data_IF_456580431350
#
_entry.id   IF_456580431350
#
_cell.length_a   1.000
_cell.length_b   1.000
_cell.length_c   1.000
_cell.angle_alpha   90.00
_cell.angle_beta   90.00
_cell.angle_gamma   90.00
#
_symmetry.space_group_name_H-M   'P 1'
#
loop_
_entity.id
_entity.type
_entity.pdbx_description
1 polymer ?
#
# COMPACT_ATOMS: atom_id res chain seq x y z
N UNK A 1 -19.76 33.73 -22.50
CA UNK A 1 -18.20 33.74 -22.70
C UNK A 1 -18.02 34.44 -24.31
N UNK A 2 -17.15 36.11 -23.76
CA UNK A 2 -16.81 36.59 -25.22
C UNK A 2 -15.42 36.35 -24.73
N UNK A 3 -15.05 36.22 -25.97
CA UNK A 3 -13.35 35.85 -25.96
C UNK A 3 -13.46 36.96 -26.62
N UNK A 4 -11.83 37.92 -26.68
CA UNK A 4 -10.69 38.43 -27.81
C UNK A 4 -9.17 37.85 -27.42
N UNK A 5 -8.82 37.83 -29.25
CA UNK A 5 -7.83 37.90 -29.54
C UNK A 5 -6.37 38.49 -28.96
N UNK A 6 -5.18 38.15 -28.59
CA UNK A 6 -4.32 38.85 -27.90
C UNK A 6 -3.31 39.39 -28.96
N UNK A 7 -3.94 39.80 -30.45
CA UNK A 7 -3.03 40.07 -31.54
C UNK A 7 -3.96 41.33 -32.15
N UNK A 8 -2.90 42.47 -32.53
CA UNK A 8 -3.28 43.79 -33.11
C UNK A 8 -4.09 43.23 -34.49
N UNK A 9 -3.79 42.23 -34.95
CA UNK A 9 -4.00 41.70 -36.54
C UNK A 9 -5.67 41.43 -36.77
N UNK A 10 -6.32 42.78 -37.24
CA UNK A 10 -7.98 42.80 -37.47
C UNK A 10 -8.34 41.54 -38.40
N UNK A 11 -7.07 40.49 -38.80
CA UNK A 11 -7.35 39.82 -39.87
C UNK A 11 -7.43 38.03 -39.13
N UNK A 12 -6.71 38.22 -37.87
CA UNK A 12 -6.73 37.00 -37.26
C UNK A 12 -7.79 36.49 -36.75
N UNK A 13 -8.38 35.19 -36.56
CA UNK A 13 -9.47 34.63 -35.81
C UNK A 13 -8.85 33.27 -35.27
N UNK A 14 -9.84 32.96 -34.40
CA UNK A 14 -9.58 31.53 -33.91
C UNK A 14 -10.42 30.47 -34.75
N UNK A 15 -9.16 29.47 -34.87
CA UNK A 15 -10.00 28.39 -36.10
C UNK A 15 -11.18 27.68 -35.53
N UNK A 16 -12.02 27.36 -36.83
CA UNK A 16 -13.79 26.77 -36.33
C UNK A 16 -13.17 25.50 -35.55
N UNK A 17 -12.05 24.75 -35.50
CA UNK A 17 -11.73 22.95 -34.70
C UNK A 17 -11.68 23.90 -33.34
N UNK A 18 -11.58 24.95 -32.89
CA UNK A 18 -11.34 25.08 -31.46
C UNK A 18 -12.74 25.90 -30.85
N UNK A 19 -13.58 25.96 -31.71
CA UNK A 19 -14.60 26.66 -31.66
C UNK A 19 -16.12 25.65 -31.39
N UNK A 20 -15.69 23.98 -31.69
CA UNK A 20 -16.69 23.00 -31.51
C UNK A 20 -17.33 22.78 -30.57
N UNK A 21 -18.40 22.49 -30.29
CA UNK A 21 -19.57 22.10 -28.86
C UNK A 21 -18.55 21.00 -28.38
N UNK A 22 -18.71 21.47 -26.85
CA UNK A 22 -18.19 20.69 -26.03
C UNK A 22 -16.31 19.99 -25.95
N UNK A 23 -15.66 21.30 -26.66
CA UNK A 23 -14.10 21.80 -25.99
C UNK A 23 -14.46 22.30 -24.90
N UNK A 24 -13.44 21.61 -23.88
CA UNK A 24 -12.77 22.43 -22.53
C UNK A 24 -11.38 23.72 -22.65
N UNK A 25 -12.35 24.74 -21.97
CA UNK A 25 -11.65 26.33 -22.22
C UNK A 25 -11.27 26.41 -20.64
N UNK A 26 -9.70 26.34 -20.25
CA UNK A 26 -9.02 26.52 -19.28
C UNK A 26 -8.83 27.96 -19.33
N UNK A 27 -8.36 28.93 -18.06
CA UNK A 27 -8.28 29.87 -17.90
C UNK A 27 -6.57 29.80 -17.24
N UNK A 28 -5.74 30.61 -17.73
CA UNK A 28 -4.42 30.23 -17.40
C UNK A 28 -3.93 31.43 -16.76
N UNK A 29 -4.13 32.75 -16.98
CA UNK A 29 -3.82 33.78 -16.04
C UNK A 29 -5.02 35.27 -16.52
N UNK A 30 -4.75 35.97 -15.54
CA UNK A 30 -5.69 36.85 -15.47
C UNK A 30 -4.64 38.40 -15.66
N UNK A 31 -5.12 39.22 -16.95
CA UNK A 31 -4.48 40.84 -16.85
C UNK A 31 -5.64 41.81 -16.66
N UNK A 32 -5.70 42.74 -16.20
CA UNK A 32 -6.71 43.66 -15.96
C UNK A 32 -5.53 45.54 -16.59
N UNK A 33 -6.38 46.34 -16.53
CA UNK A 33 -6.41 47.76 -16.76
C UNK A 33 -4.96 47.92 -15.33
N UNK A 34 -4.24 48.90 -16.38
CA UNK A 34 -2.99 49.67 -15.08
C UNK A 34 -3.70 50.36 -14.26
N UNK A 35 -4.92 51.24 -14.74
CA UNK A 35 -4.99 52.86 -14.13
C UNK A 35 -6.38 52.70 -13.46
N UNK A 36 -7.51 51.45 -13.76
CA UNK A 36 -8.83 51.65 -13.28
C UNK A 36 -9.29 50.10 -13.43
N UNK A 37 -8.54 48.98 -12.51
CA UNK A 37 -8.83 47.93 -12.14
C UNK A 37 -10.61 47.68 -11.50
N UNK A 38 -11.65 48.36 -11.61
CA UNK A 38 -12.98 48.22 -10.71
C UNK A 38 -13.15 46.99 -10.76
N UNK A 39 -12.67 45.83 -11.85
CA UNK A 39 -13.58 44.81 -11.78
C UNK A 39 -11.95 43.81 -11.59
N UNK A 40 -11.80 42.89 -10.02
CA UNK A 40 -11.03 42.18 -10.13
C UNK A 40 -11.31 40.87 -11.05
N UNK A 41 -9.93 40.42 -11.15
CA UNK A 41 -9.87 39.26 -12.12
C UNK A 41 -10.98 37.83 -11.30
N UNK A 42 -11.69 37.10 -12.59
CA UNK A 42 -12.22 36.00 -11.78
C UNK A 42 -11.18 35.15 -11.18
N UNK A 43 -11.66 34.70 -9.88
CA UNK A 43 -11.03 33.31 -9.66
C UNK A 43 -11.50 31.92 -9.66
N UNK A 44 -10.80 31.20 -10.35
CA UNK A 44 -10.88 29.90 -10.65
C UNK A 44 -11.13 29.48 -9.36
N UNK A 45 -12.43 28.72 -9.25
CA UNK A 45 -12.70 27.60 -7.75
C UNK A 45 -12.91 26.11 -8.83
N UNK A 46 -11.59 25.34 -8.11
CA UNK A 46 -11.52 23.77 -8.29
C UNK A 46 -12.22 23.47 -6.89
N UNK A 47 -13.72 22.66 -7.24
CA UNK A 47 -13.99 21.91 -6.28
C UNK A 47 -13.25 20.80 -5.36
N UNK A 48 -12.91 20.68 -4.28
CA UNK A 48 -11.75 19.77 -3.82
C UNK A 48 -12.65 18.04 -3.73
N UNK A 49 -11.75 17.35 -4.42
CA UNK A 49 -12.43 16.23 -4.90
C UNK A 49 -12.68 15.49 -2.99
N UNK A 50 -13.93 15.00 -2.30
CA UNK A 50 -14.01 14.33 -1.04
C UNK A 50 -12.97 12.99 -1.21
N UNK A 51 -12.62 12.31 -0.76
CA UNK A 51 -12.72 10.91 -0.79
C UNK A 51 -12.53 10.48 0.89
N UNK A 52 -13.16 9.22 0.48
CA UNK A 52 -14.11 8.50 2.24
C UNK A 52 -13.34 6.75 2.27
N UNK A 53 -13.28 6.67 3.15
CA UNK A 53 -12.50 5.90 3.20
C UNK A 53 -13.27 5.54 5.41
N UNK A 54 -13.32 4.39 5.59
CA UNK A 54 -13.98 3.53 6.87
C UNK A 54 -12.88 2.84 7.99
N UNK A 55 -13.05 3.00 9.13
CA UNK A 55 -12.06 2.37 10.05
C UNK A 55 -13.48 0.50 10.18
N UNK A 56 -12.16 -0.54 10.33
CA UNK A 56 -12.73 -1.53 10.21
C UNK A 56 -12.66 -1.96 12.03
N UNK A 57 -13.48 -2.43 12.68
CA UNK A 57 -13.36 -3.48 13.94
C UNK A 57 -12.96 -4.62 13.62
N UNK A 58 -12.01 -5.04 13.84
CA UNK A 58 -11.69 -6.68 14.29
C UNK A 58 -11.15 -6.76 15.53
N UNK A 59 -11.46 -8.78 15.83
CA UNK A 59 -11.73 -9.08 16.93
C UNK A 59 -10.78 -10.70 16.71
N UNK A 60 -9.94 -11.06 17.40
CA UNK A 60 -10.19 -12.24 17.75
C UNK A 60 -9.95 -12.82 19.30
N UNK A 61 -10.10 -14.06 19.28
CA UNK A 61 -9.99 -14.86 20.60
C UNK A 61 -9.05 -15.68 20.79
N UNK A 62 -8.51 -15.88 22.06
CA UNK A 62 -7.46 -17.29 21.81
C UNK A 62 -8.47 -18.04 23.35
N UNK A 63 -8.24 -19.09 23.72
CA UNK A 63 -9.35 -20.07 24.43
C UNK A 63 -8.10 -21.50 25.00
N UNK A 64 -7.87 -21.23 26.47
CA UNK A 64 -6.96 -22.25 26.90
C UNK A 64 -7.82 -22.96 27.77
N UNK A 65 -7.57 -24.21 27.90
CA UNK A 65 -8.44 -25.09 29.07
C UNK A 65 -7.16 -25.61 29.97
N UNK A 66 -7.68 -25.92 31.16
CA UNK A 66 -6.72 -25.84 32.15
C UNK A 66 -6.12 -27.01 32.36
N UNK A 67 -6.68 -27.98 31.34
CA UNK A 67 -5.85 -29.23 31.17
C UNK A 67 -4.82 -29.32 29.91
N UNK A 68 -5.10 -28.72 29.34
CA UNK A 68 -3.34 -27.76 28.64
C UNK A 68 -2.68 -26.72 28.76
N UNK A 69 -2.59 -25.99 30.05
CA UNK A 69 -2.08 -25.12 30.52
C UNK A 69 -0.35 -25.79 30.98
N UNK A 70 0.04 -26.59 31.36
CA UNK A 70 1.19 -26.72 32.01
C UNK A 70 1.63 -27.99 30.91
N UNK A 71 0.64 -28.12 29.85
CA UNK A 71 1.84 -29.48 28.66
C UNK A 71 2.92 -28.62 28.40
N UNK A 72 4.26 -29.06 28.68
CA UNK A 72 5.41 -28.60 27.57
C UNK A 72 5.75 -29.21 25.77
N UNK A 73 6.26 -28.38 25.17
CA UNK A 73 6.35 -28.77 23.88
C UNK A 73 7.78 -29.87 23.74
N UNK A 74 7.50 -30.64 23.01
CA UNK A 74 8.44 -31.83 22.82
C UNK A 74 9.82 -30.79 22.32
N UNK A 75 9.66 -29.82 21.78
CA UNK A 75 10.43 -29.34 21.12
C UNK A 75 10.39 -27.66 21.53
N UNK A 76 11.47 -27.14 22.08
CA UNK A 76 11.02 -25.35 22.38
C UNK A 76 11.40 -25.08 20.74
N UNK A 77 10.63 -23.52 21.20
CA UNK A 77 10.77 -22.29 20.41
C UNK A 77 11.82 -21.62 20.39
N UNK A 78 13.08 -21.74 19.56
CA UNK A 78 14.04 -20.93 19.77
C UNK A 78 14.10 -19.94 18.83
N UNK A 79 14.83 -18.08 19.16
CA UNK A 79 14.97 -17.22 18.87
C UNK A 79 16.32 -17.64 18.12
N UNK A 80 16.24 -16.66 16.56
CA UNK A 80 17.79 -17.05 15.97
C UNK A 80 18.80 -16.49 16.57
N UNK A 81 18.98 -15.79 17.76
CA UNK A 81 19.74 -15.55 18.76
C UNK A 81 20.07 -16.35 19.95
N UNK A 82 19.10 -17.38 20.21
CA UNK A 82 19.51 -18.62 20.81
C UNK A 82 18.50 -18.29 22.47
N UNK A 83 17.92 -17.47 22.08
CA UNK A 83 17.04 -17.14 23.34
C UNK A 83 15.52 -18.41 23.34
N UNK A 84 15.07 -18.49 24.36
CA UNK A 84 14.05 -20.05 24.29
C UNK A 84 12.56 -18.87 23.92
N UNK A 85 11.91 -19.10 23.30
CA UNK A 85 10.07 -18.31 22.70
C UNK A 85 9.15 -18.83 23.74
N UNK A 86 9.69 -20.02 23.38
CA UNK A 86 8.23 -20.56 23.95
C UNK A 86 8.73 -22.34 24.31
N UNK A 87 8.07 -22.80 25.75
CA UNK A 87 7.86 -24.10 26.17
C UNK A 87 7.20 -24.87 25.93
N UNK A 88 6.15 -24.35 26.42
CA UNK A 88 4.78 -24.66 26.56
C UNK A 88 3.88 -24.83 25.36
N UNK A 89 3.00 -25.52 25.16
CA UNK A 89 2.08 -25.58 24.11
C UNK A 89 0.77 -24.07 24.14
N UNK A 90 1.07 -23.81 25.50
CA UNK A 90 0.15 -22.45 25.43
C UNK A 90 0.87 -21.20 25.00
N UNK A 91 1.81 -21.09 25.43
CA UNK A 91 3.03 -20.03 24.56
C UNK A 91 3.11 -20.10 23.24
N UNK A 92 3.73 -21.31 23.13
CA UNK A 92 3.29 -21.63 20.95
C UNK A 92 2.53 -21.11 21.15
N UNK A 93 1.17 -21.28 21.08
CA UNK A 93 0.23 -21.39 20.50
C UNK A 93 -0.50 -19.82 21.14
N UNK A 94 -0.18 -18.89 21.93
CA UNK A 94 0.11 -17.75 21.61
C UNK A 94 0.74 -16.59 20.85
N UNK A 95 2.06 -17.46 20.70
CA UNK A 95 2.82 -16.93 19.80
C UNK A 95 2.28 -17.33 18.37
N UNK A 96 1.72 -18.03 17.90
CA UNK A 96 0.80 -18.39 16.65
C UNK A 96 -0.15 -17.36 16.32
N UNK A 97 -0.71 -17.28 17.42
CA UNK A 97 -2.14 -16.22 17.26
C UNK A 97 -1.64 -14.87 17.51
N UNK A 98 -0.74 -14.63 17.67
CA UNK A 98 -0.15 -12.98 17.26
C UNK A 98 0.18 -13.33 16.26
N UNK A 99 1.50 -13.66 15.58
CA UNK A 99 1.74 -13.85 14.26
C UNK A 99 -0.02 -13.71 13.51
N UNK A 100 -0.60 -14.73 13.67
CA UNK A 100 -1.86 -14.51 12.69
C UNK A 100 -2.79 -13.44 12.97
N UNK A 101 -2.30 -12.82 13.97
CA UNK A 101 -2.96 -11.58 14.35
C UNK A 101 -2.74 -10.34 13.14
N UNK A 102 -1.82 -10.46 13.35
CA UNK A 102 -0.85 -9.40 12.86
C UNK A 102 -0.93 -9.15 10.92
N UNK A 103 -0.73 -10.73 10.91
CA UNK A 103 -0.78 -11.28 8.85
C UNK A 103 -2.47 -10.64 8.73
N UNK A 104 -3.30 -10.94 9.33
CA UNK A 104 -4.73 -10.36 9.47
C UNK A 104 -4.79 -9.19 8.91
N UNK A 105 -4.39 -8.31 9.88
CA UNK A 105 -4.90 -7.17 10.06
C UNK A 105 -3.64 -6.41 8.41
N UNK A 106 -2.33 -6.68 8.42
CA UNK A 106 -1.98 -6.21 7.21
C UNK A 106 -2.55 -6.98 5.85
N UNK A 107 -2.65 -8.02 5.82
CA UNK A 107 -3.78 -7.75 4.62
C UNK A 107 -5.30 -7.33 4.31
N UNK A 108 -5.75 -7.42 5.90
CA UNK A 108 -6.61 -6.04 5.40
C UNK A 108 -6.31 -4.91 5.20
N UNK A 109 -5.30 -4.29 5.88
CA UNK A 109 -4.58 -3.07 5.42
C UNK A 109 -4.31 -2.64 4.13
N UNK A 110 -3.63 -3.64 3.56
CA UNK A 110 -3.11 -3.65 2.12
C UNK A 110 -4.08 -3.81 1.08
N UNK A 111 -5.24 -5.20 0.97
CA UNK A 111 -5.95 -6.06 0.06
C UNK A 111 -7.35 -5.76 0.43
N UNK A 112 -8.09 -5.00 1.17
CA UNK A 112 -8.97 -4.71 2.14
C UNK A 112 -10.07 -4.00 1.46
N UNK A 113 -11.16 -4.58 0.83
CA UNK A 113 -12.39 -3.69 0.19
C UNK A 113 -13.61 -3.48 0.56
N UNK A 114 -13.65 -1.92 0.73
CA UNK A 114 -15.09 -0.92 1.16
C UNK A 114 -16.02 -2.25 0.68
N UNK A 115 -17.20 -1.77 1.80
CA UNK A 115 -18.29 -2.52 1.64
C UNK A 115 -19.16 -0.91 1.70
N UNK A 116 -18.90 0.11 1.54
CA UNK A 116 -19.40 1.43 1.76
C UNK A 116 -20.11 1.57 0.24
N UNK A 117 -21.23 2.29 0.07
CA UNK A 117 -22.26 2.89 -0.99
C UNK A 117 -21.81 3.80 -1.20
N UNK A 118 -22.03 4.36 -2.25
CA UNK A 118 -21.80 6.07 -2.48
C UNK A 118 -22.53 6.83 -1.54
N UNK A 119 -23.49 6.50 -0.73
CA UNK A 119 -24.42 7.41 0.31
C UNK A 119 -24.01 7.08 1.50
N UNK A 120 -22.62 5.81 1.42
CA UNK A 120 -22.04 5.39 2.88
C UNK A 120 -22.70 4.84 3.53
N UNK A 121 -23.82 4.20 3.00
CA UNK A 121 -24.47 3.29 3.81
C UNK A 121 -23.76 1.78 3.18
N UNK A 122 -24.11 0.20 4.21
CA UNK A 122 -24.00 -0.43 4.03
C UNK A 122 -24.56 -1.65 4.63
N UNK A 123 -25.10 -2.80 3.57
CA UNK A 123 -26.30 -3.45 4.08
C UNK A 123 -25.43 -5.01 4.89
N UNK A 124 -24.38 -4.47 4.95
CA UNK A 124 -23.93 -5.74 5.54
C UNK A 124 -23.91 -6.19 6.76
N UNK A 125 -24.62 -7.01 7.59
CA UNK A 125 -25.14 -7.24 9.01
C UNK A 125 -24.09 -8.08 9.55
N UNK A 126 -23.60 -8.08 10.86
CA UNK A 126 -22.74 -9.20 11.59
C UNK A 126 -23.96 -10.02 12.45
N UNK A 127 -23.55 -11.48 13.02
CA UNK A 127 -24.44 -12.56 13.77
C UNK A 127 -25.66 -11.87 14.43
N UNK A 128 -25.36 -10.57 14.97
CA UNK A 128 -25.73 -10.17 16.29
C UNK A 128 -26.76 -8.54 14.91
N UNK A 129 -27.01 -9.05 14.15
CA UNK A 129 -27.83 -8.15 13.29
C UNK A 129 -27.39 -6.29 13.18
N UNK A 130 -26.18 -6.16 14.05
CA UNK A 130 -25.50 -4.89 13.97
C UNK A 130 -24.84 -5.18 12.06
N UNK A 131 -24.37 -3.43 11.82
CA UNK A 131 -23.94 -3.00 10.28
C UNK A 131 -22.78 -3.27 11.18
N UNK A 132 -21.62 -4.04 9.76
CA UNK A 132 -20.50 -4.20 9.73
C UNK A 132 -19.75 -3.42 8.62
N UNK A 133 -18.91 -2.47 9.08
CA UNK A 133 -18.36 -1.94 8.37
C UNK A 133 -16.45 -2.23 7.78
N UNK A 134 -16.61 -2.31 6.52
CA UNK A 134 -15.17 -2.78 5.67
C UNK A 134 -14.37 -1.54 5.53
N UNK A 135 -13.07 -1.49 6.00
CA UNK A 135 -12.37 -0.66 5.16
C UNK A 135 -11.80 -1.02 3.86
N UNK A 136 -11.51 0.58 3.28
CA UNK A 136 -11.02 0.29 1.69
C UNK A 136 -9.21 0.14 1.97
N UNK A 137 -8.73 -1.14 1.85
CA UNK A 137 -7.09 -1.13 1.72
C UNK A 137 -6.72 -0.75 1.17
N UNK A 138 -5.01 -0.71 1.07
CA UNK A 138 -4.34 0.87 0.16
C UNK A 138 -4.42 0.31 -1.07
N UNK A 139 -4.52 -0.79 -2.14
CA UNK A 139 -4.43 -0.91 -3.08
C UNK A 139 -6.29 -0.44 -3.66
N UNK A 140 -6.78 -0.39 -3.05
CA UNK A 140 -8.48 -0.17 -3.05
C UNK A 140 -7.98 1.07 -3.28
N UNK A 141 -8.01 1.54 -2.70
CA UNK A 141 -7.39 3.03 -2.65
C UNK A 141 -6.71 4.21 -3.48
N UNK A 142 -5.93 2.86 -4.51
CA UNK A 142 -5.11 3.45 -5.54
C UNK A 142 -5.82 3.79 -6.91
N UNK A 143 -5.52 4.95 -7.65
CA UNK A 143 -6.89 5.54 -8.75
C UNK A 143 -6.57 4.28 -9.82
N UNK A 144 -7.39 4.40 -10.55
CA UNK A 144 -7.40 3.24 -11.69
C UNK A 144 -7.05 3.90 -12.58
N UNK A 145 -6.82 5.24 -13.04
CA UNK A 145 -5.90 5.45 -13.99
C UNK A 145 -4.18 5.04 -13.60
N UNK A 146 -3.81 4.83 -12.74
CA UNK A 146 -2.61 4.75 -12.10
C UNK A 146 -2.46 3.67 -12.28
N UNK A 147 -3.18 2.47 -12.63
CA UNK A 147 -3.13 0.95 -12.45
C UNK A 147 -3.02 0.80 -14.21
N UNK A 148 -1.69 0.19 -14.43
CA UNK A 148 -0.92 -0.22 -15.30
C UNK A 148 -0.19 -1.86 -15.82
N UNK A 149 -0.88 -1.86 -16.96
CA UNK A 149 -0.55 -3.55 -17.32
C UNK A 149 0.84 -3.26 -17.69
N UNK A 150 1.56 -4.52 -18.29
CA UNK A 150 2.57 -4.56 -19.11
C UNK A 150 2.38 -6.30 -19.61
N UNK A 151 3.37 -6.51 -20.28
CA UNK A 151 3.40 -7.71 -21.06
C UNK A 151 4.31 -8.15 -20.45
N UNK A 152 5.51 -7.18 -21.39
CA UNK A 152 7.46 -7.58 -20.87
C UNK A 152 7.71 -6.51 -20.23
N UNK A 153 8.37 -6.81 -19.27
CA UNK A 153 9.37 -5.36 -18.31
C UNK A 153 10.43 -4.83 -18.83
N UNK A 154 10.41 -3.99 -19.64
CA UNK A 154 11.89 -3.29 -20.14
C UNK A 154 12.12 -2.11 -19.08
N UNK A 155 13.52 -1.06 -19.24
CA UNK A 155 13.52 -0.09 -18.88
C UNK A 155 13.03 1.12 -20.07
N UNK A 156 12.78 0.99 -20.61
CA UNK A 156 11.74 1.79 -21.39
C UNK A 156 10.39 1.96 -20.83
N UNK A 157 9.81 0.34 -20.25
CA UNK A 157 8.48 0.30 -19.51
C UNK A 157 8.46 1.60 -18.33
N UNK A 158 9.52 1.19 -17.29
CA UNK A 158 9.99 1.51 -16.40
C UNK A 158 10.19 3.28 -16.77
N UNK A 159 10.30 3.63 -17.33
CA UNK A 159 10.40 4.98 -17.19
C UNK A 159 9.50 5.60 -17.78
N UNK A 160 8.93 5.04 -19.15
CA UNK A 160 7.54 5.97 -19.62
C UNK A 160 6.31 5.89 -18.27
N UNK A 161 6.71 4.78 -17.44
CA UNK A 161 5.56 4.50 -15.92
C UNK A 161 5.61 5.50 -15.30
N UNK A 162 6.87 6.35 -14.88
CA UNK A 162 7.70 6.78 -14.25
C UNK A 162 7.13 8.12 -14.65
N UNK A 163 7.49 8.62 -16.10
CA UNK A 163 7.20 9.84 -16.80
C UNK A 163 5.54 9.94 -16.38
N UNK A 164 4.60 8.95 -16.90
CA UNK A 164 2.69 9.25 -16.26
C UNK A 164 2.70 9.66 -15.08
N UNK A 165 3.46 8.90 -14.49
CA UNK A 165 3.45 9.31 -12.38
C UNK A 165 3.56 10.97 -12.35
N UNK A 166 4.67 11.28 -13.10
CA UNK A 166 5.52 12.58 -13.04
C UNK A 166 3.97 13.65 -13.94
N UNK A 167 3.16 13.44 -14.72
CA UNK A 167 2.21 14.04 -15.23
C UNK A 167 1.18 14.77 -14.36
N UNK A 168 1.10 13.69 -13.61
CA UNK A 168 -0.76 13.75 -12.62
C UNK A 168 0.25 14.13 -11.36
N UNK A 169 1.31 14.83 -11.45
CA UNK A 169 1.40 15.40 -9.87
C UNK A 169 1.51 16.95 -9.49
N UNK A 170 1.21 16.96 -8.12
CA UNK A 170 1.10 18.54 -8.45
C UNK A 170 2.77 19.14 -7.17
N UNK A 171 3.27 18.06 -7.42
CA UNK A 171 5.24 18.45 -6.64
C UNK A 171 5.68 18.91 -7.58
N UNK A 172 6.64 20.10 -7.62
CA UNK A 172 7.86 20.01 -8.23
C UNK A 172 9.15 19.84 -7.71
N UNK A 173 9.77 18.70 -8.12
CA UNK A 173 10.93 18.09 -8.00
C UNK A 173 10.67 16.32 -8.24
N UNK A 174 12.42 15.91 -7.48
CA UNK A 174 12.46 14.41 -7.47
C UNK A 174 11.41 13.89 -6.86
N UNK A 175 10.92 12.79 -7.51
CA UNK A 175 9.85 12.04 -6.42
C UNK A 175 10.76 10.62 -6.04
N UNK A 176 10.84 10.37 -4.72
CA UNK A 176 10.85 8.97 -4.14
C UNK A 176 9.69 7.94 -3.82
N UNK A 177 9.80 7.28 -4.85
CA UNK A 177 8.89 5.72 -4.83
C UNK A 177 9.37 4.52 -4.24
N UNK A 178 8.66 3.75 -3.30
CA UNK A 178 8.96 2.34 -2.52
C UNK A 178 8.01 1.75 -3.60
N UNK A 179 8.63 0.83 -4.04
CA UNK A 179 8.09 -0.28 -4.68
C UNK A 179 8.14 -1.51 -3.75
N UNK A 180 6.94 -1.90 -3.27
CA UNK A 180 6.66 -3.62 -2.66
C UNK A 180 5.97 -4.58 -4.11
N UNK A 181 7.16 -4.98 -4.15
CA UNK A 181 6.75 -6.17 -5.33
C UNK A 181 7.23 -7.33 -4.86
N UNK A 182 6.34 -8.37 -5.60
CA UNK A 182 7.12 -9.78 -5.67
C UNK A 182 8.10 -9.90 -5.95
N UNK A 183 8.20 -11.33 -5.83
CA UNK A 183 9.61 -11.79 -6.40
C UNK A 183 10.28 -12.34 -7.74
N UNK A 184 8.84 -12.57 -8.40
CA UNK A 184 8.85 -12.42 -9.68
C UNK A 184 8.95 -11.07 -10.74
N UNK A 185 8.73 -10.27 -9.80
CA UNK A 185 8.60 -8.83 -10.43
C UNK A 185 10.21 -8.40 -9.93
N UNK A 186 10.96 -8.37 -8.87
CA UNK A 186 12.39 -7.92 -9.01
C UNK A 186 13.08 -8.82 -9.92
N UNK A 187 13.17 -9.77 -10.18
CA UNK A 187 13.29 -10.69 -11.04
C UNK A 187 13.77 -10.37 -12.48
N UNK A 188 12.71 -10.10 -12.69
CA UNK A 188 12.45 -9.29 -14.02
C UNK A 188 12.44 -7.92 -14.19
N UNK A 189 12.29 -6.95 -13.20
CA UNK A 189 13.34 -5.83 -13.21
C UNK A 189 14.97 -5.81 -13.62
N UNK A 190 15.42 -6.58 -12.59
CA UNK A 190 16.85 -6.85 -12.53
C UNK A 190 17.40 -7.33 -13.49
N UNK A 191 16.72 -8.00 -14.71
CA UNK A 191 17.17 -8.64 -15.87
C UNK A 191 16.57 -7.16 -17.20
N UNK A 192 15.69 -6.62 -16.82
CA UNK A 192 15.14 -5.32 -17.52
C UNK A 192 16.46 -4.59 -17.32
N UNK A 193 17.51 -4.10 -16.57
CA UNK A 193 18.41 -3.33 -16.35
C UNK A 193 19.48 -3.53 -16.63
N UNK A 194 19.93 -5.03 -16.31
CA UNK A 194 21.32 -5.35 -16.58
C UNK A 194 21.32 -5.51 -18.23
N UNK A 195 19.74 -5.85 -18.79
CA UNK A 195 19.63 -5.73 -20.43
C UNK A 195 19.97 -4.54 -20.72
N UNK A 196 19.84 -3.51 -20.35
CA UNK A 196 19.73 -1.91 -20.23
C UNK A 196 21.31 -1.55 -20.29
N UNK A 197 21.53 -1.56 -19.20
CA UNK A 197 23.49 -1.80 -18.75
C UNK A 197 24.22 -2.18 -19.73
N UNK A 198 24.00 -3.82 -20.44
CA UNK A 198 24.84 -4.20 -21.51
C UNK A 198 24.75 -3.56 -23.07
N UNK A 199 23.84 -2.21 -22.95
CA UNK A 199 23.99 -1.46 -23.98
C UNK A 199 25.01 -0.26 -24.19
N UNK A 200 25.08 0.00 -23.07
CA UNK A 200 26.15 1.01 -22.62
C UNK A 200 27.72 0.32 -22.39
N UNK A 201 28.76 0.66 -23.34
CA UNK A 201 29.96 0.21 -23.29
C UNK A 201 30.57 0.88 -22.12
N UNK A 202 30.74 -0.18 -20.75
CA UNK A 202 31.07 -0.26 -19.89
C UNK A 202 32.70 0.40 -19.49
N UNK A 203 33.45 1.31 -19.82
CA UNK A 203 34.20 2.43 -19.60
C UNK A 203 34.85 2.29 -18.62
N UNK A 204 35.88 1.20 -18.13
CA UNK A 204 36.67 0.90 -16.68
C UNK A 204 35.44 0.97 -15.48
N UNK A 205 34.99 0.10 -15.61
CA UNK A 205 33.80 -0.87 -14.24
C UNK A 205 34.60 -1.37 -13.49
N UNK A 206 35.38 -1.01 -12.54
CA UNK A 206 35.78 -0.97 -11.28
C UNK A 206 35.00 -1.88 -10.34
N UNK A 207 33.80 -3.32 -11.17
CA UNK A 207 33.67 -4.05 -10.15
C UNK A 207 33.94 -5.05 -8.74
N UNK A 208 35.68 -4.59 -8.91
CA UNK A 208 36.30 -5.18 -7.82
C UNK A 208 36.54 -4.04 -6.98
N UNK A 209 35.70 -3.06 -6.29
CA UNK A 209 35.91 -2.56 -4.77
C UNK A 209 35.65 -3.45 -3.83
N UNK A 210 36.82 -4.17 -3.22
CA UNK A 210 36.51 -4.87 -1.96
C UNK A 210 37.78 -5.08 -1.47
N UNK A 211 38.50 -4.93 -0.36
CA UNK A 211 39.38 -5.09 0.26
C UNK A 211 38.64 -6.15 1.28
N UNK A 212 37.97 -7.40 0.78
CA UNK A 212 37.39 -8.30 1.40
C UNK A 212 37.45 -9.04 0.29
N UNK A 213 38.08 -10.44 0.23
CA UNK A 213 38.13 -11.82 -0.04
C UNK A 213 37.00 -12.46 -0.51
N UNK A 214 35.46 -11.73 -0.67
CA UNK A 214 34.71 -12.33 -1.53
C UNK A 214 34.35 -12.21 -2.66
N UNK A 215 34.27 -13.24 -3.81
CA UNK A 215 33.84 -12.16 -4.78
C UNK A 215 32.30 -12.68 -4.94
N UNK A 216 31.32 -11.92 -4.62
CA UNK A 216 30.16 -11.45 -5.26
C UNK A 216 29.47 -11.52 -6.45
N UNK A 217 29.69 -12.89 -6.90
CA UNK A 217 28.97 -12.89 -8.44
C UNK A 217 27.14 -12.87 -7.90
N UNK A 218 27.00 -11.60 -8.33
CA UNK A 218 25.31 -11.61 -8.55
C UNK A 218 25.13 -10.00 -7.87
N UNK A 219 25.19 -9.05 -8.76
CA UNK A 219 24.58 -7.44 -8.18
C UNK A 219 23.34 -7.36 -9.05
N UNK A 220 22.59 -7.03 -7.34
CA UNK A 220 20.74 -7.16 -8.01
C UNK A 220 20.43 -5.96 -7.96
N UNK A 221 19.97 -4.86 -8.96
CA UNK A 221 19.58 -3.91 -9.07
C UNK A 221 18.30 -3.55 -8.42
N UNK A 222 18.15 -3.07 -7.07
CA UNK A 222 17.02 -2.59 -6.28
C UNK A 222 16.53 -1.29 -6.20
N UNK A 223 17.52 -0.27 -7.07
CA UNK A 223 17.11 0.69 -6.91
C UNK A 223 17.49 1.57 -8.21
N UNK A 224 16.12 1.84 -8.60
CA UNK A 224 16.42 2.78 -10.39
C UNK A 224 16.28 4.45 -10.33
N UNK A 225 17.06 4.99 -10.43
CA UNK A 225 17.17 6.81 -10.63
C UNK A 225 16.84 7.06 -12.08
N UNK A 226 15.75 7.45 -12.28
CA UNK A 226 15.05 8.23 -13.68
C UNK A 226 15.19 9.73 -14.00
N UNK A 227 14.62 9.93 -14.81
CA UNK A 227 14.24 11.47 -15.51
C UNK A 227 14.07 12.85 -13.67
N UNK A 228 15.06 13.74 -14.32
CA UNK A 228 14.76 14.82 -13.05
C UNK A 228 14.95 14.09 -11.92
N UNK A 229 15.58 13.05 -11.20
CA UNK A 229 16.38 12.33 -9.87
C UNK A 229 15.15 11.49 -9.49
N UNK A 230 13.87 11.34 -10.26
CA UNK A 230 13.30 10.65 -9.60
C UNK A 230 13.42 8.86 -9.32
N UNK A 231 13.32 8.77 -7.95
CA UNK A 231 13.80 7.47 -7.11
C UNK A 231 12.87 6.48 -7.01
N UNK A 232 12.80 5.43 -7.40
CA UNK A 232 12.26 4.09 -7.18
C UNK A 232 12.94 3.01 -6.54
N UNK A 233 12.66 2.74 -5.20
CA UNK A 233 13.57 1.85 -4.70
C UNK A 233 12.84 0.65 -4.30
N UNK A 234 13.24 -0.62 -4.77
CA UNK A 234 12.70 -2.14 -4.22
C UNK A 234 12.08 -2.50 -3.26
N UNK A 235 10.92 -3.22 -2.80
CA UNK A 235 11.33 -4.11 -1.52
C UNK A 235 10.28 -5.24 -1.86
N UNK A 236 10.79 -6.37 -1.46
CA UNK A 236 10.05 -7.65 -1.76
C UNK A 236 8.66 -7.36 -0.40
N UNK A 237 7.43 -7.95 -1.17
CA UNK A 237 6.26 -8.02 -0.09
C UNK A 237 6.12 -9.52 -0.27
N UNK A 238 6.38 -10.27 1.01
CA UNK A 238 6.04 -11.36 0.81
C UNK A 238 4.77 -12.16 0.63
N UNK A 239 3.71 -11.39 0.72
CA UNK A 239 1.61 -11.85 0.77
C UNK A 239 1.57 -12.18 -0.60
N UNK A 240 2.52 -10.93 -1.75
CA UNK A 240 2.10 -11.02 -3.09
C UNK A 240 3.25 -12.70 -3.69
N UNK A 241 3.53 -13.14 -3.23
CA UNK A 241 4.57 -14.70 -3.65
C UNK A 241 3.96 -15.75 -2.75
N UNK A 242 2.45 -15.45 -1.90
CA UNK A 242 1.97 -16.55 -1.39
C UNK A 242 1.23 -17.19 -2.19
N UNK A 243 1.30 -18.80 -2.04
CA UNK A 243 1.01 -19.22 -3.25
C UNK A 243 -0.75 -19.84 -2.81
N UNK A 244 -1.14 -19.81 -1.41
CA UNK A 244 -2.47 -20.25 -0.39
C UNK A 244 -3.33 -18.91 -0.76
N UNK A 245 -2.49 -17.63 -1.06
CA UNK A 245 -3.46 -16.52 -1.26
C UNK A 245 -4.13 -16.38 -2.57
N UNK A 246 -3.23 -16.47 -3.49
CA UNK A 246 -2.98 -15.88 -4.95
C UNK A 246 -3.14 -17.16 -5.56
N UNK A 247 -4.21 -18.07 -6.08
CA UNK A 247 -4.78 -19.17 -6.37
C UNK A 247 -4.60 -19.17 -8.19
N UNK A 248 -4.36 -17.76 -8.76
CA UNK A 248 -4.30 -17.35 -10.19
C UNK A 248 -2.79 -17.76 -10.23
N UNK A 249 -2.50 -18.64 -11.13
CA UNK A 249 -0.88 -18.99 -11.57
C UNK A 249 -0.64 -18.65 -12.53
N UNK A 250 0.46 -18.48 -13.07
CA UNK A 250 1.32 -18.09 -14.63
C UNK A 250 1.27 -19.16 -15.14
N UNK A 251 0.98 -19.75 -16.63
CA UNK A 251 0.84 -20.42 -17.18
C UNK A 251 2.06 -21.23 -17.61
N UNK A 252 3.24 -20.69 -17.67
CA UNK A 252 4.15 -21.17 -18.58
C UNK A 252 5.53 -21.20 -17.09
N UNK A 253 5.44 -20.77 -15.75
CA UNK A 253 6.01 -20.63 -14.57
C UNK A 253 5.58 -21.58 -13.12
N UNK A 254 4.29 -21.42 -13.42
CA UNK A 254 3.47 -22.07 -12.44
C UNK A 254 3.57 -21.09 -10.85
N UNK A 255 3.91 -20.23 -10.96
CA UNK A 255 4.15 -19.30 -9.95
C UNK A 255 2.91 -17.84 -10.25
N UNK A 256 2.62 -17.52 -8.67
CA UNK A 256 1.19 -16.73 -8.73
C UNK A 256 1.43 -15.52 -9.54
N UNK A 257 0.60 -15.23 -10.19
CA UNK A 257 0.21 -14.01 -10.96
C UNK A 257 0.72 -12.78 -10.43
N UNK A 258 0.23 -12.57 -9.16
CA UNK A 258 0.23 -11.42 -8.09
C UNK A 258 2.10 -11.05 -7.72
N UNK A 259 2.61 -12.32 -8.00
CA UNK A 259 3.94 -12.21 -8.06
C UNK A 259 4.72 -11.29 -8.75
N UNK A 260 4.15 -10.96 -10.04
CA UNK A 260 5.11 -10.09 -11.15
C UNK A 260 4.22 -8.51 -10.86
N UNK A 261 3.50 -8.56 -9.62
CA UNK A 261 3.07 -7.01 -9.81
C UNK A 261 3.95 -6.29 -8.69
N UNK A 262 4.14 -5.20 -8.93
CA UNK A 262 4.49 -4.09 -8.41
C UNK A 262 3.46 -2.99 -7.60
N UNK A 263 3.23 -2.14 -6.04
CA UNK A 263 2.85 -1.05 -5.95
C UNK A 263 4.08 -0.48 -5.64
N UNK A 264 3.41 1.03 -6.02
CA UNK A 264 4.46 2.20 -5.94
C UNK A 264 3.65 3.23 -5.21
N UNK A 265 4.54 3.28 -3.76
CA UNK A 265 3.95 4.26 -3.27
C UNK A 265 5.00 5.08 -2.68
N UNK A 266 4.29 6.82 -2.64
CA UNK A 266 5.30 7.59 -1.61
C UNK A 266 4.44 8.23 -0.78
N UNK A 267 5.82 7.83 0.11
CA UNK A 267 5.87 7.83 1.69
C UNK A 267 6.30 9.54 2.23
N UNK A 268 6.44 10.08 1.22
CA UNK A 268 7.14 12.04 1.77
C UNK A 268 5.43 12.69 1.95
N UNK A 269 6.14 13.30 2.90
CA UNK A 269 5.38 14.34 3.69
C UNK A 269 4.39 15.57 2.86
N UNK A 270 3.46 15.98 2.87
CA UNK A 270 2.85 16.68 2.38
C UNK A 270 2.77 18.44 2.49
N UNK A 271 2.60 19.25 2.06
CA UNK A 271 2.89 20.70 2.78
C UNK A 271 1.99 21.05 4.07
N UNK A 272 1.21 20.18 4.70
CA UNK A 272 0.42 20.53 5.99
C UNK A 272 1.56 19.40 6.81
N UNK A 273 2.37 19.06 6.69
CA UNK A 273 3.48 18.46 7.41
C UNK A 273 2.95 16.86 7.66
N UNK A 274 1.98 16.27 6.80
CA UNK A 274 1.23 14.81 6.68
C UNK A 274 1.33 13.98 6.25
N UNK A 275 2.06 12.45 6.06
CA UNK A 275 2.52 11.41 5.56
C UNK A 275 1.65 11.61 4.47
N UNK A 276 1.66 10.88 3.29
CA UNK A 276 0.67 10.10 2.32
C UNK A 276 -0.13 9.37 2.64
N UNK A 277 0.41 8.57 3.81
CA UNK A 277 0.03 7.26 3.72
C UNK A 277 -0.37 6.98 5.47
N UNK A 278 -1.16 7.19 5.91
CA UNK A 278 -1.62 7.10 7.19
C UNK A 278 -2.38 6.10 7.74
N UNK A 279 -1.55 4.80 9.25
CA UNK A 279 -2.62 4.04 9.35
C UNK A 279 -3.47 4.96 10.49
N UNK A 280 -4.67 4.66 10.46
CA UNK A 280 -5.90 5.43 11.39
C UNK A 280 -6.36 4.36 12.28
N UNK A 281 -6.90 4.99 13.23
CA UNK A 281 -7.39 3.98 14.79
C UNK A 281 -8.05 5.26 15.31
N UNK A 282 -9.10 4.69 15.94
CA UNK A 282 -9.74 5.01 17.24
C UNK A 282 -9.09 4.88 18.16
N UNK A 283 -9.12 6.60 19.00
CA UNK A 283 -8.38 6.64 20.45
C UNK A 283 -8.85 5.48 21.40
N UNK A 284 -7.59 5.31 21.90
CA UNK A 284 -8.25 3.87 22.68
C UNK A 284 -8.68 2.88 22.47
N UNK A 285 -8.40 2.43 20.89
CA UNK A 285 -9.11 1.26 20.25
C UNK A 285 -7.98 0.65 18.97
N UNK A 286 -6.70 0.79 19.66
CA UNK A 286 -5.74 0.63 18.37
C UNK A 286 -5.45 -0.59 19.07
N UNK A 287 -5.49 -1.01 19.94
CA UNK A 287 -5.12 -2.73 20.19
C UNK A 287 -5.67 -3.59 21.51
N UNK A 288 -6.30 -3.21 22.23
CA UNK A 288 -7.29 -3.96 23.09
C UNK A 288 -6.96 -5.08 23.55
N UNK A 289 -6.50 -5.69 24.32
CA UNK A 289 -6.45 -7.03 24.57
C UNK A 289 -6.27 -7.64 26.02
N UNK A 290 -7.47 -8.16 26.49
CA UNK A 290 -7.62 -8.70 27.68
C UNK A 290 -7.46 -9.92 27.80
N UNK A 291 -7.57 -10.92 29.42
CA UNK A 291 -8.04 -12.00 29.80
C UNK A 291 -9.21 -11.94 30.50
N UNK A 292 -10.24 -13.04 30.01
CA UNK A 292 -10.89 -13.64 30.41
C UNK A 292 -11.10 -14.29 31.60
N UNK A 293 -10.57 -14.63 32.88
CA UNK A 293 -10.31 -16.12 33.79
C UNK A 293 -11.08 -16.33 34.25
N UNK A 294 -11.19 -17.82 34.09
CA UNK A 294 -12.09 -18.67 35.18
C UNK A 294 -11.56 -19.48 35.95
N UNK A 295 -11.29 -20.98 35.81
CA UNK A 295 -10.65 -21.39 37.06
C UNK A 295 -9.15 -21.25 37.35
N UNK A 296 -8.95 -20.88 35.91
CA UNK A 296 -7.33 -20.76 35.19
C UNK A 296 -6.83 -19.48 35.23
N UNK A 297 -5.88 -18.72 35.49
CA UNK A 297 -6.10 -17.44 34.39
C UNK A 297 -4.13 -17.82 33.85
N UNK A 298 -3.36 -17.06 33.44
CA UNK A 298 -2.59 -16.82 32.75
C UNK A 298 -1.08 -16.77 33.08
N UNK A 299 -1.39 -16.76 34.61
CA UNK A 299 -0.64 -17.24 35.53
C UNK A 299 -0.49 -18.78 36.26
N UNK A 300 -1.50 -19.39 36.19
CA UNK A 300 -1.86 -20.76 36.81
C UNK A 300 -3.26 -20.92 37.25
N UNK A 301 -3.31 -21.90 38.05
CA UNK A 301 -4.60 -21.67 38.76
C UNK A 301 -5.63 -21.17 39.60
N UNK A 302 -6.61 -20.48 40.23
CA UNK A 302 -7.03 -19.19 40.94
C UNK A 302 -6.93 -20.42 42.45
N UNK A 303 -6.83 -20.28 43.02
CA UNK A 303 -6.81 -20.55 44.49
C UNK A 303 -7.37 -19.80 45.38
N UNK A 304 -8.70 -19.74 45.28
CA UNK A 304 -9.03 -19.13 46.54
C UNK A 304 -9.24 -17.25 45.76
N UNK A 305 -9.06 -17.35 44.75
CA UNK A 305 -9.77 -16.11 43.98
C UNK A 305 -11.09 -15.86 43.57
N UNK A 306 -10.97 -14.93 43.22
CA UNK A 306 -12.77 -14.23 41.76
C UNK A 306 -12.04 -14.70 40.84
N UNK A 307 -13.08 -15.26 40.03
CA UNK A 307 -12.84 -16.17 38.40
C UNK A 307 -14.39 -14.53 37.93
N UNK A 308 -13.57 -14.60 36.51
CA UNK A 308 -15.15 -13.88 35.28
C UNK A 308 -15.93 -14.56 34.88
N UNK A 309 -15.17 -15.92 34.80
CA UNK A 309 -16.10 -17.38 34.49
C UNK A 309 -15.83 -18.31 35.29
N UNK A 310 -16.72 -19.30 34.80
CA UNK A 310 -17.18 -20.65 35.80
C UNK A 310 -15.98 -21.56 34.67
N UNK A 311 -15.64 -21.22 33.52
CA UNK A 311 -15.13 -21.79 32.41
C UNK A 311 -13.54 -22.53 33.30
N UNK A 312 -13.22 -23.94 33.02
CA UNK A 312 -11.93 -24.28 33.22
C UNK A 312 -11.08 -23.87 32.37
N UNK A 313 -10.69 -22.97 33.02
CA UNK A 313 -9.66 -22.15 31.76
C UNK A 313 -9.68 -20.42 31.62
N UNK A 314 -8.58 -20.01 30.49
CA UNK A 314 -9.32 -18.69 30.49
C UNK A 314 -9.54 -18.21 28.73
N UNK A 315 -9.69 -16.99 28.75
CA UNK A 315 -9.95 -16.40 27.05
C UNK A 315 -9.32 -15.46 27.15
N UNK A 316 -8.45 -15.52 26.44
CA UNK A 316 -7.61 -14.15 25.52
C UNK A 316 -8.32 -13.74 24.71
N UNK A 317 -8.85 -11.96 24.69
CA UNK A 317 -9.35 -11.52 23.59
C UNK A 317 -8.67 -10.26 23.52
N UNK A 318 -8.43 -10.05 21.93
CA UNK A 318 -8.05 -9.12 21.28
C UNK A 318 -9.01 -8.14 19.90
N UNK A 319 -9.25 -6.79 20.43
CA UNK A 319 -9.87 -6.09 19.47
C UNK A 319 -8.58 -4.98 19.32
N UNK A 320 -8.90 -4.63 17.64
CA UNK A 320 -8.18 -3.11 17.25
C UNK A 320 -9.39 -2.43 16.52
N UNK A 321 -9.79 -1.10 16.09
CA UNK A 321 -10.70 -0.39 15.25
C UNK A 321 -9.35 0.01 14.94
N UNK A 322 -8.99 0.31 13.28
CA UNK A 322 -8.33 0.56 12.25
C UNK A 322 -8.67 0.59 10.85
N UNK A 323 -8.14 1.77 10.08
CA UNK A 323 -8.08 1.70 8.70
C UNK A 323 -6.72 2.12 8.35
N UNK A 324 -6.70 1.95 6.98
CA UNK A 324 -5.46 2.99 6.16
C UNK A 324 -6.24 3.67 5.41
N UNK A 325 -5.37 5.00 5.31
CA UNK A 325 -6.20 6.04 4.35
C UNK A 325 -4.80 6.77 3.82
N UNK A 326 -5.07 6.74 2.13
CA UNK A 326 -3.99 7.28 1.12
C UNK A 326 -4.73 8.61 1.13
N UNK A 327 -3.77 9.52 1.09
CA UNK A 327 -4.43 11.22 1.33
C UNK A 327 -4.17 11.91 -0.37
N UNK A 328 -3.60 11.01 -0.97
CA UNK A 328 -3.18 11.26 -2.39
C UNK A 328 -3.12 10.28 -3.14
N UNK A 329 -4.22 9.63 -3.99
CA UNK A 329 -4.36 8.67 -4.36
C UNK A 329 -3.56 8.58 -5.77
N UNK A 330 -3.10 10.03 -6.77
CA UNK A 330 -2.60 9.97 -7.50
C UNK A 330 -0.74 9.72 -8.13
N UNK A 331 -0.47 9.89 -6.70
CA UNK A 331 1.01 9.24 -6.07
C UNK A 331 1.47 8.11 -5.50
N UNK A 332 0.40 7.24 -5.69
CA UNK A 332 0.22 5.94 -5.68
C UNK A 332 -0.07 5.13 -6.76
N UNK A 333 0.90 3.94 -7.68
CA UNK A 333 0.00 3.45 -8.60
C UNK A 333 0.61 1.92 -8.55
N UNK A 334 0.06 0.98 -9.51
CA UNK A 334 0.50 -0.25 -9.77
C UNK A 334 0.90 -0.58 -11.26
N UNK A 335 1.85 -1.66 -10.90
CA UNK A 335 2.18 -2.46 -12.26
C UNK A 335 1.97 -3.52 -12.07
N UNK A 336 1.04 -4.38 -13.18
CA UNK A 336 0.58 -5.29 -12.93
C UNK A 336 0.62 -6.33 -14.27
N UNK A 337 0.98 -7.26 -13.99
CA UNK A 337 1.09 -8.32 -15.66
C UNK A 337 0.10 -8.45 -16.08
N UNK A 338 -0.12 -7.96 -17.25
CA UNK A 338 -1.30 -8.65 -18.10
C UNK A 338 -1.33 -10.18 -18.80
N UNK A 339 -2.57 -10.70 -17.62
CA UNK A 339 -2.76 -12.36 -17.74
C UNK A 339 -2.97 -12.21 -18.90
N UNK A 340 -3.91 -11.90 -19.89
CA UNK A 340 -4.52 -12.37 -21.00
C UNK A 340 -3.62 -11.96 -22.35
N UNK A 341 -1.82 -11.87 -22.20
CA UNK A 341 -1.28 -11.79 -23.35
C UNK A 341 -0.12 -12.55 -22.60
N UNK A 342 -0.64 -13.64 -21.93
CA UNK A 342 0.47 -14.93 -21.38
C UNK A 342 -0.28 -16.14 -22.44
#
# INVERSE_FOLDING_TARGET
LTCQMVTSDPTAYIPAGYLTIGKEISKDFNAVENDHSETSGLTNYTSGLRLQNIMSTYRKKFSVTGAVHDKVLTIGLMSPDGNEIAKTWVKYAEWEFWCQWMDEIEIALMFGKSNLKKDTSTNMKGASGNTVYLSAGLEAQISPSNKRYYTDLTESTIRNFMNDLAYNGTEDGPREYRALCGRNFMDLFDQAMKKSASNYTLVDSVFITGSGQELKFGGQFMTYTGLNGDKITLQEYAPYNSVVRNRLLHPKTGRPVESYKATFLNFKSYSNGEPNIQKVYTKGREMVSTYVEGLYGPTGPKINGSSASAKDGYEFHVLSEQGIMLKNPTDAAQLLLDYNSL
#
